data_IF_747791978601
#
_entry.id   IF_747791978601
#
_cell.length_a   1.000
_cell.length_b   1.000
_cell.length_c   1.000
_cell.angle_alpha   90.00
_cell.angle_beta   90.00
_cell.angle_gamma   90.00
#
_symmetry.space_group_name_H-M   'P 1'
#
loop_
_entity.id
_entity.type
_entity.pdbx_description
1 polymer ?
#
# COMPACT_ATOMS: atom_id res chain seq x y z
N UNK A 1 -27.97 -2.44 37.62
CA UNK A 1 -28.19 -3.41 36.46
C UNK A 1 -26.98 -3.08 35.40
N UNK A 2 -26.64 -4.03 35.01
CA UNK A 2 -25.18 -4.56 34.36
C UNK A 2 -25.09 -4.89 33.10
N UNK A 3 -25.01 -3.65 32.53
CA UNK A 3 -24.98 -4.37 31.31
C UNK A 3 -23.78 -4.52 30.73
N UNK A 4 -23.00 -6.06 30.81
CA UNK A 4 -21.90 -6.59 30.35
C UNK A 4 -22.05 -6.83 28.53
N UNK A 5 -20.92 -6.90 27.91
CA UNK A 5 -20.58 -6.36 26.52
C UNK A 5 -21.05 -8.34 26.40
N UNK A 6 -22.29 -8.48 25.76
CA UNK A 6 -22.75 -9.84 25.07
C UNK A 6 -21.50 -9.84 23.79
N UNK A 7 -20.46 -11.22 23.59
CA UNK A 7 -19.98 -11.30 22.55
C UNK A 7 -21.08 -11.26 21.20
N UNK A 8 -20.40 -10.61 20.58
CA UNK A 8 -21.22 -10.87 19.05
C UNK A 8 -21.02 -12.38 18.67
N UNK A 9 -22.24 -13.20 18.22
CA UNK A 9 -22.36 -14.16 17.14
C UNK A 9 -20.84 -14.71 16.59
N UNK A 10 -20.70 -15.87 16.99
CA UNK A 10 -19.27 -16.50 16.41
C UNK A 10 -19.40 -16.33 14.53
N UNK A 11 -18.65 -15.65 14.12
CA UNK A 11 -18.61 -15.36 12.71
C UNK A 11 -18.37 -16.89 12.35
N UNK A 12 -19.18 -17.85 11.36
CA UNK A 12 -19.05 -18.80 10.90
C UNK A 12 -17.66 -19.03 10.23
N UNK A 13 -16.41 -19.68 11.30
CA UNK A 13 -15.08 -19.98 10.92
C UNK A 13 -15.01 -20.55 9.24
N UNK A 14 -15.10 -19.81 8.47
CA UNK A 14 -14.92 -19.77 6.85
C UNK A 14 -13.60 -20.70 7.22
N UNK A 15 -13.21 -22.34 6.28
CA UNK A 15 -12.36 -23.01 6.67
C UNK A 15 -11.64 -22.44 6.17
N UNK A 16 -10.27 -22.00 6.85
CA UNK A 16 -8.90 -21.54 6.31
C UNK A 16 -8.54 -22.11 5.03
N UNK A 17 -8.29 -21.45 4.67
CA UNK A 17 -7.69 -22.04 2.98
C UNK A 17 -6.40 -23.30 3.15
N UNK A 18 -6.35 -23.89 2.12
CA UNK A 18 -5.18 -24.65 2.53
C UNK A 18 -3.74 -24.27 2.13
N UNK A 19 -3.54 -23.05 2.05
CA UNK A 19 -2.54 -22.52 1.75
C UNK A 19 -2.84 -20.78 2.44
N UNK A 20 -1.87 -20.06 3.04
CA UNK A 20 -1.62 -18.89 3.06
C UNK A 20 -1.94 -17.92 1.74
N UNK A 21 -3.10 -16.75 1.48
CA UNK A 21 -3.49 -16.33 1.09
C UNK A 21 -2.50 -15.51 0.24
N UNK A 22 -2.29 -14.80 -0.98
CA UNK A 22 -1.45 -13.79 -1.29
C UNK A 22 -2.10 -12.52 -0.56
N UNK A 23 -0.91 -11.23 -0.62
CA UNK A 23 -1.69 -10.03 -0.16
C UNK A 23 -1.43 -9.01 -0.81
N UNK A 24 -1.87 -7.91 -1.63
CA UNK A 24 -1.66 -7.49 -2.53
C UNK A 24 -2.10 -6.13 -1.78
N UNK A 25 -1.80 -5.08 -1.50
CA UNK A 25 -1.66 -3.60 -0.94
C UNK A 25 -1.15 -3.03 -2.04
N UNK A 26 -2.30 -1.85 -2.28
CA UNK A 26 -2.81 -1.16 -3.51
C UNK A 26 -2.82 0.36 -2.66
N UNK A 27 -1.63 1.36 -3.08
CA UNK A 27 -1.66 2.44 -2.54
C UNK A 27 -2.07 3.93 -3.78
N UNK A 28 -2.73 4.66 -3.68
CA UNK A 28 -2.62 5.79 -4.93
C UNK A 28 -2.43 7.18 -3.78
N UNK A 29 -1.62 7.68 -3.85
CA UNK A 29 -1.07 8.70 -3.30
C UNK A 29 -1.68 9.75 -3.77
N UNK A 30 -2.73 10.80 -2.22
CA UNK A 30 -3.61 11.50 -2.36
C UNK A 30 -4.56 11.54 -3.19
N UNK A 31 -5.02 10.49 -3.39
CA UNK A 31 -6.68 9.85 -3.97
C UNK A 31 -6.85 10.57 -3.27
N UNK A 32 -8.73 11.85 -3.23
CA UNK A 32 -9.54 11.41 -2.28
C UNK A 32 -10.63 11.21 -2.54
N UNK A 33 -11.30 10.51 -1.26
CA UNK A 33 -12.30 10.02 -1.39
C UNK A 33 -13.50 10.16 -2.35
N UNK A 34 -13.87 11.84 -2.08
CA UNK A 34 -14.59 12.46 -2.31
C UNK A 34 -14.55 12.57 -4.04
N UNK A 35 -13.84 12.06 -4.89
CA UNK A 35 -13.30 12.02 -6.20
C UNK A 35 -13.77 10.73 -7.14
N UNK A 36 -13.90 9.52 -6.17
CA UNK A 36 -14.11 7.95 -6.07
C UNK A 36 -15.75 7.87 -6.70
N UNK A 37 -16.40 6.88 -7.76
CA UNK A 37 -17.23 6.97 -8.18
C UNK A 37 -18.05 5.95 -6.81
N UNK A 38 -17.53 5.08 -6.46
CA UNK A 38 -17.90 4.63 -5.23
C UNK A 38 -18.30 4.94 -4.00
N UNK A 39 -17.37 6.00 -3.80
CA UNK A 39 -17.78 6.94 -2.73
C UNK A 39 -18.61 8.47 -2.98
N UNK A 40 -19.60 7.99 -4.06
CA UNK A 40 -20.49 9.24 -4.46
C UNK A 40 -20.46 10.36 -5.36
N UNK A 41 -19.08 9.92 -5.82
CA UNK A 41 -18.45 11.20 -7.23
C UNK A 41 -19.27 11.00 -8.48
N UNK A 42 -20.07 11.71 -8.82
CA UNK A 42 -20.68 11.34 -10.37
C UNK A 42 -20.11 11.53 -11.64
N UNK A 43 -19.23 12.19 -11.18
CA UNK A 43 -18.15 12.79 -12.13
C UNK A 43 -16.70 11.64 -12.74
N UNK A 44 -16.83 10.75 -11.44
CA UNK A 44 -15.38 9.77 -11.47
C UNK A 44 -16.02 9.13 -12.78
N UNK A 45 -14.32 8.50 -13.18
CA UNK A 45 -14.34 7.76 -14.46
C UNK A 45 -13.68 6.64 -13.38
N UNK A 46 -14.30 5.78 -12.75
CA UNK A 46 -13.65 4.77 -11.69
C UNK A 46 -13.94 3.41 -11.66
N UNK A 47 -14.75 2.71 -12.81
CA UNK A 47 -15.56 1.68 -12.88
C UNK A 47 -14.78 0.72 -11.92
N UNK A 48 -13.25 0.10 -12.52
CA UNK A 48 -12.47 -0.97 -11.89
C UNK A 48 -12.89 -0.85 -10.37
N UNK A 49 -12.60 0.40 -9.64
CA UNK A 49 -12.32 0.30 -8.21
C UNK A 49 -13.77 0.47 -7.98
N UNK A 50 -14.99 0.65 -8.44
CA UNK A 50 -16.51 0.77 -8.29
C UNK A 50 -16.85 -0.57 -7.93
N UNK A 51 -16.40 -1.71 -9.01
CA UNK A 51 -16.46 -2.52 -9.06
C UNK A 51 -16.01 -3.60 -7.85
N UNK A 52 -14.92 -3.51 -7.57
CA UNK A 52 -14.49 -3.85 -6.68
C UNK A 52 -14.71 -3.53 -5.38
N UNK A 53 -15.63 -2.49 -4.84
CA UNK A 53 -16.11 -1.77 -3.63
C UNK A 53 -17.22 -2.86 -3.70
N UNK A 54 -18.10 -2.52 -4.48
CA UNK A 54 -18.94 -3.97 -4.49
C UNK A 54 -19.06 -5.28 -4.82
N UNK A 55 -17.65 -6.07 -5.10
CA UNK A 55 -17.25 -7.01 -4.90
C UNK A 55 -17.20 -7.30 -3.54
N UNK A 56 -16.31 -6.52 -2.41
CA UNK A 56 -15.55 -6.42 -1.74
C UNK A 56 -16.14 -6.12 -0.42
N UNK A 57 -15.07 -5.32 0.46
CA UNK A 57 -15.73 -4.46 1.76
C UNK A 57 -15.33 -3.27 1.27
N UNK A 58 -16.08 -2.36 1.59
CA UNK A 58 -15.94 -1.03 1.36
C UNK A 58 -15.87 -0.08 2.80
N UNK A 59 -15.20 0.93 3.07
CA UNK A 59 -14.70 1.43 4.10
C UNK A 59 -15.14 2.80 4.30
N UNK A 60 -16.36 3.31 4.93
CA UNK A 60 -16.94 4.42 4.76
C UNK A 60 -16.28 5.23 5.05
N UNK A 61 -15.21 5.54 6.26
CA UNK A 61 -14.47 6.62 7.11
C UNK A 61 -13.62 5.72 7.20
N UNK A 62 -12.53 5.84 6.07
CA UNK A 62 -10.84 5.42 6.31
C UNK A 62 -10.36 6.68 6.40
N UNK A 63 -9.73 6.88 7.72
CA UNK A 63 -9.26 8.54 7.76
C UNK A 63 -7.27 7.87 7.64
N UNK A 64 -6.92 9.11 6.44
CA UNK A 64 -4.93 8.77 6.97
C UNK A 64 -4.78 9.05 8.58
N UNK A 65 -4.00 8.74 9.05
CA UNK A 65 -3.20 9.17 10.22
C UNK A 65 -2.58 10.24 10.21
N UNK A 66 -2.16 10.90 8.48
CA UNK A 66 -1.65 12.28 8.76
C UNK A 66 -1.65 12.93 7.44
N UNK A 67 -1.89 13.49 6.69
CA UNK A 67 -1.77 14.37 5.32
C UNK A 67 -0.79 14.65 4.45
N UNK A 68 0.26 13.23 5.12
CA UNK A 68 1.95 13.39 4.21
C UNK A 68 2.55 11.70 4.21
N UNK A 69 2.55 12.09 2.88
CA UNK A 69 3.09 10.54 2.34
C UNK A 69 3.71 9.80 3.07
N UNK A 70 5.07 9.77 3.22
CA UNK A 70 6.24 9.24 3.79
C UNK A 70 5.27 8.98 5.55
N UNK A 71 5.06 9.90 6.09
CA UNK A 71 4.33 9.90 7.20
C UNK A 71 3.17 8.56 7.57
N UNK A 72 2.49 8.90 6.55
CA UNK A 72 1.17 8.01 6.66
C UNK A 72 1.14 6.41 5.88
N UNK A 73 2.80 6.03 4.99
CA UNK A 73 2.56 5.28 4.60
C UNK A 73 3.53 4.44 5.46
N UNK A 74 4.01 5.05 6.24
CA UNK A 74 4.90 4.69 7.35
C UNK A 74 4.20 3.95 8.54
N UNK A 75 2.73 5.00 8.80
CA UNK A 75 1.93 3.95 9.71
C UNK A 75 1.25 2.80 9.10
N UNK A 76 0.58 2.79 8.05
CA UNK A 76 0.60 1.83 6.77
C UNK A 76 1.17 0.66 7.06
N UNK A 77 2.80 0.49 7.16
CA UNK A 77 3.62 -0.58 6.76
C UNK A 77 3.56 -1.07 8.60
N UNK A 78 3.91 -0.21 9.54
CA UNK A 78 4.30 -0.65 10.67
C UNK A 78 2.83 -0.79 11.75
N UNK A 79 1.16 -0.10 11.27
CA UNK A 79 0.50 -0.29 12.13
C UNK A 79 0.67 0.84 13.48
N UNK A 80 1.43 1.75 13.11
CA UNK A 80 1.43 3.15 14.75
C UNK A 80 1.45 4.06 13.69
N UNK A 81 0.92 4.92 14.88
CA UNK A 81 0.74 6.24 14.51
C UNK A 81 1.89 7.24 14.32
N UNK A 82 1.43 8.58 13.78
CA UNK A 82 2.70 9.53 13.71
C UNK A 82 4.00 9.39 15.11
N UNK A 83 3.08 9.93 16.11
CA UNK A 83 4.19 9.82 17.50
C UNK A 83 4.73 8.88 17.97
N UNK A 84 4.36 7.41 17.83
CA UNK A 84 5.11 6.43 17.91
C UNK A 84 6.19 6.03 16.99
N UNK A 85 6.03 6.12 15.34
CA UNK A 85 6.99 5.89 14.46
C UNK A 85 8.37 6.73 14.08
N UNK A 86 7.49 8.29 14.68
CA UNK A 86 8.53 9.86 14.92
C UNK A 86 8.79 10.29 13.74
N UNK A 87 8.00 9.29 12.22
CA UNK A 87 8.41 10.21 10.96
C UNK A 87 6.73 10.66 11.05
N UNK A 88 7.78 12.49 10.47
CA UNK A 88 6.72 13.15 10.95
C UNK A 88 6.89 14.22 9.71
N UNK A 89 7.81 14.12 8.41
CA UNK A 89 7.45 14.76 7.25
C UNK A 89 8.23 13.92 6.15
N UNK A 90 8.13 14.40 5.43
CA UNK A 90 8.77 13.80 3.99
C UNK A 90 10.25 14.29 3.76
N UNK A 91 10.89 13.58 2.82
CA UNK A 91 12.43 14.03 2.59
C UNK A 91 13.57 14.16 3.82
N UNK A 92 13.24 13.91 4.52
CA UNK A 92 14.10 13.91 5.71
C UNK A 92 13.90 13.50 7.17
N UNK A 93 12.94 12.42 7.15
CA UNK A 93 12.90 11.40 8.16
C UNK A 93 12.99 10.40 7.51
N UNK A 94 13.82 9.01 8.44
CA UNK A 94 13.82 7.69 8.00
C UNK A 94 13.08 6.74 8.83
N UNK A 95 12.24 6.09 8.76
CA UNK A 95 11.91 5.00 8.97
C UNK A 95 12.50 4.02 9.99
N UNK A 96 12.77 4.34 11.55
CA UNK A 96 14.15 3.59 12.74
C UNK A 96 14.13 2.00 12.07
N UNK A 97 15.26 1.21 12.17
CA UNK A 97 15.27 -0.05 12.10
C UNK A 97 15.10 -0.55 13.40
N UNK A 98 14.51 -0.09 14.20
CA UNK A 98 14.28 -0.82 15.25
C UNK A 98 12.29 -1.45 15.11
N UNK A 99 12.00 -0.24 14.13
CA UNK A 99 10.33 -0.73 13.93
C UNK A 99 10.36 -1.85 13.07
N UNK A 100 9.55 -2.98 13.20
CA UNK A 100 9.22 -3.91 12.32
C UNK A 100 7.98 -3.80 11.30
N UNK A 101 8.18 -3.59 10.43
CA UNK A 101 7.26 -3.70 9.11
C UNK A 101 6.28 -4.72 9.05
N UNK A 102 5.04 -4.74 7.74
CA UNK A 102 4.18 -5.36 7.70
C UNK A 102 4.57 -6.66 7.09
N UNK A 103 5.75 -5.73 5.86
CA UNK A 103 6.65 -6.84 5.08
C UNK A 103 7.57 -7.85 5.57
N UNK A 104 8.41 -7.34 6.80
CA UNK A 104 9.04 -8.23 7.85
C UNK A 104 8.66 -8.90 8.29
N UNK A 105 7.16 -8.92 8.77
CA UNK A 105 5.87 -9.90 9.54
C UNK A 105 5.99 -11.25 8.51
N UNK A 106 5.53 -10.91 7.23
CA UNK A 106 4.86 -11.23 6.10
C UNK A 106 6.53 -12.59 6.10
N UNK A 107 7.18 -11.69 5.26
CA UNK A 107 8.53 -12.41 5.09
C UNK A 107 8.93 -13.44 6.08
N UNK A 108 9.00 -13.30 7.71
CA UNK A 108 9.08 -13.92 8.63
C UNK A 108 8.01 -15.25 8.34
N UNK A 109 6.96 -15.23 7.88
CA UNK A 109 6.05 -16.13 7.71
C UNK A 109 5.87 -16.95 6.38
N UNK A 110 7.21 -16.76 5.66
CA UNK A 110 7.80 -17.46 3.95
C UNK A 110 7.17 -16.80 3.21
N UNK A 111 6.48 -15.23 3.09
CA UNK A 111 6.29 -14.99 2.02
C UNK A 111 7.37 -13.97 0.82
N UNK A 112 7.31 -14.57 -0.51
CA UNK A 112 7.54 -13.74 -1.09
C UNK A 112 7.29 -11.85 -0.69
N UNK A 113 8.59 -10.75 -0.64
CA UNK A 113 7.94 -9.90 -0.61
C UNK A 113 8.39 -8.80 -2.20
N UNK A 114 7.31 -7.94 -2.39
CA UNK A 114 8.02 -7.27 -3.58
C UNK A 114 7.05 -5.54 -3.60
N UNK A 115 7.69 -4.96 -3.45
CA UNK A 115 7.17 -3.27 -3.49
C UNK A 115 7.46 -2.92 -5.21
N UNK A 116 6.68 -2.00 -5.47
CA UNK A 116 6.66 -1.39 -7.00
C UNK A 116 6.19 0.43 -6.15
N UNK A 117 7.15 1.56 -6.59
CA UNK A 117 6.58 2.74 -5.96
C UNK A 117 6.98 3.92 -7.01
N UNK A 118 6.23 4.78 -7.18
CA UNK A 118 6.07 5.79 -7.93
C UNK A 118 6.62 7.25 -7.60
N UNK A 119 7.00 7.03 -6.63
CA UNK A 119 7.26 8.57 -5.55
C UNK A 119 8.62 8.36 -5.06
N UNK A 120 9.32 9.33 -4.88
CA UNK A 120 10.99 9.77 -4.49
C UNK A 120 10.45 10.10 -3.09
N UNK A 121 9.52 10.25 -2.72
CA UNK A 121 9.26 10.69 -1.18
C UNK A 121 9.40 9.08 -0.54
N UNK A 122 8.95 8.20 -1.28
CA UNK A 122 9.16 6.66 -0.91
C UNK A 122 9.68 6.25 -1.30
N UNK A 123 11.20 6.09 -1.15
CA UNK A 123 12.84 5.44 -2.28
C UNK A 123 12.93 5.43 -0.62
N UNK A 124 13.62 3.76 -1.16
CA UNK A 124 14.44 3.03 -0.14
C UNK A 124 15.36 3.41 1.04
N UNK A 125 16.07 5.07 0.50
CA UNK A 125 16.94 5.82 1.24
C UNK A 125 16.03 6.10 2.74
N UNK A 126 14.55 6.13 2.68
CA UNK A 126 13.70 6.41 3.77
C UNK A 126 13.32 5.38 4.15
N UNK A 127 13.87 4.08 4.15
CA UNK A 127 13.19 3.10 4.84
C UNK A 127 12.47 2.17 5.39
N UNK A 128 11.35 2.16 3.96
CA UNK A 128 10.02 1.71 3.89
C UNK A 128 10.48 0.15 3.34
N UNK A 129 12.13 0.07 2.50
CA UNK A 129 11.97 -1.40 2.02
C UNK A 129 12.04 -2.30 2.74
N UNK A 130 12.42 -2.35 4.33
CA UNK A 130 12.76 -2.94 5.54
C UNK A 130 11.80 -4.36 5.03
N UNK A 131 11.96 -5.05 4.77
CA UNK A 131 11.82 -7.38 5.07
C UNK A 131 11.05 -7.49 3.33
N UNK A 132 11.12 -6.25 2.58
CA UNK A 132 11.12 -6.29 1.29
C UNK A 132 12.52 -7.13 0.41
N UNK A 133 11.82 -8.71 -0.43
CA UNK A 133 12.88 -9.00 -1.03
C UNK A 133 13.70 -8.34 -2.22
N UNK A 134 12.25 -7.43 -3.19
CA UNK A 134 12.59 -6.71 -4.07
C UNK A 134 11.66 -5.11 -3.86
N UNK A 135 12.79 -3.79 -4.39
CA UNK A 135 12.07 -2.73 -3.98
C UNK A 135 12.27 -2.34 -5.30
N UNK A 136 11.10 -1.90 -6.21
CA UNK A 136 11.50 -1.25 -7.35
C UNK A 136 10.98 0.29 -7.01
N UNK A 137 12.22 1.43 -6.88
CA UNK A 137 11.59 3.01 -7.19
C UNK A 137 12.77 3.57 -7.78
N UNK A 138 13.52 3.04 -8.72
CA UNK A 138 14.55 3.00 -9.42
C UNK A 138 13.54 4.32 -10.30
N UNK A 139 13.12 5.63 -10.00
CA UNK A 139 12.97 6.29 -10.95
C UNK A 139 13.93 7.30 -11.63
N UNK A 140 14.92 6.75 -11.76
CA UNK A 140 16.10 7.45 -12.53
C UNK A 140 15.72 7.65 -13.77
N UNK A 141 16.00 8.38 -14.75
CA UNK A 141 15.41 9.05 -15.96
C UNK A 141 13.94 9.94 -16.09
N UNK A 142 13.61 9.75 -15.07
CA UNK A 142 11.83 10.36 -15.26
C UNK A 142 12.33 12.06 -14.92
N UNK A 143 11.14 12.33 -15.20
CA UNK A 143 11.21 14.04 -15.70
C UNK A 143 10.90 14.16 -13.98
N UNK A 144 11.77 15.39 -13.68
CA UNK A 144 11.29 16.11 -12.02
C UNK A 144 10.26 17.08 -12.34
N UNK A 145 9.12 16.42 -11.48
CA UNK A 145 7.95 17.86 -11.34
C UNK A 145 8.40 18.82 -11.53
N UNK A 146 7.89 19.67 -11.83
CA UNK A 146 8.72 21.49 -12.11
C UNK A 146 8.29 21.75 -10.76
N UNK A 147 7.35 21.96 -9.53
CA UNK A 147 7.25 22.76 -8.32
C UNK A 147 7.49 21.79 -7.37
N UNK A 148 7.92 20.65 -7.47
CA UNK A 148 8.30 19.63 -5.90
C UNK A 148 9.32 19.47 -6.32
N UNK A 149 9.94 19.65 -8.22
CA UNK A 149 11.11 18.78 -8.17
C UNK A 149 11.55 17.58 -8.39
N UNK A 150 10.75 16.79 -7.57
CA UNK A 150 10.78 14.92 -7.45
C UNK A 150 10.79 14.81 -9.14
N UNK A 151 11.05 13.18 -8.61
CA UNK A 151 10.89 12.48 -9.61
C UNK A 151 9.89 11.41 -9.30
N UNK A 152 9.13 10.74 -10.42
CA UNK A 152 7.81 9.87 -9.96
C UNK A 152 7.60 9.53 -11.38
N UNK A 153 6.90 8.17 -11.15
CA UNK A 153 6.92 7.49 -12.39
C UNK A 153 5.12 7.41 -12.39
N UNK A 154 4.59 7.12 -13.80
CA UNK A 154 3.39 6.96 -14.59
C UNK A 154 3.09 6.17 -13.41
N UNK A 155 1.34 5.48 -13.54
CA UNK A 155 0.66 4.23 -13.30
C UNK A 155 0.82 3.35 -14.20
N UNK A 156 0.89 4.17 -15.58
CA UNK A 156 1.05 3.10 -16.89
C UNK A 156 2.63 1.96 -16.68
N UNK A 157 3.59 2.79 -16.32
CA UNK A 157 4.89 2.53 -16.54
C UNK A 157 5.03 1.50 -15.54
N UNK A 158 4.33 2.24 -14.13
CA UNK A 158 4.33 0.97 -12.64
C UNK A 158 3.70 -0.48 -13.02
N UNK A 159 2.24 -0.10 -13.53
CA UNK A 159 1.60 -1.42 -13.74
C UNK A 159 2.18 -2.59 -14.68
N UNK A 160 2.94 -1.95 -15.87
CA UNK A 160 4.05 -2.58 -16.46
C UNK A 160 4.70 -3.51 -15.84
N UNK A 161 5.56 -2.82 -14.72
CA UNK A 161 6.78 -3.35 -14.10
C UNK A 161 6.08 -4.50 -13.09
N UNK A 162 4.91 -3.60 -11.95
CA UNK A 162 4.19 -5.10 -11.44
C UNK A 162 3.33 -6.19 -12.63
N UNK A 163 2.94 -6.22 -14.06
CA UNK A 163 2.61 -7.17 -14.03
C UNK A 163 3.62 -8.29 -15.21
N UNK A 164 4.70 -7.64 -15.45
CA UNK A 164 5.74 -8.85 -15.39
C UNK A 164 6.76 -9.40 -14.72
N UNK A 165 6.51 -9.05 -13.60
CA UNK A 165 6.69 -9.41 -12.30
C UNK A 165 5.44 -10.21 -11.71
N UNK A 166 4.37 -10.35 -12.15
CA UNK A 166 3.64 -11.56 -11.88
C UNK A 166 3.62 -12.55 -12.80
N UNK A 167 3.90 -12.09 -13.87
CA UNK A 167 4.02 -13.58 -15.05
C UNK A 167 5.12 -14.59 -14.85
N UNK A 168 5.91 -13.52 -13.87
CA UNK A 168 7.07 -14.74 -13.29
C UNK A 168 6.88 -15.51 -12.39
N UNK A 169 6.17 -14.96 -11.65
CA UNK A 169 5.08 -15.96 -10.53
C UNK A 169 3.88 -17.08 -11.23
N UNK A 170 3.69 -16.74 -12.55
CA UNK A 170 2.50 -18.12 -12.93
C UNK A 170 2.98 -19.42 -13.07
N UNK A 171 4.68 -19.63 -12.97
CA UNK A 171 5.13 -21.26 -13.24
C UNK A 171 5.08 -21.91 -11.70
N UNK A 172 4.29 -23.28 -11.68
CA UNK A 172 4.37 -23.96 -10.53
C UNK A 172 5.06 -23.68 -9.51
N UNK A 173 6.47 -23.91 -9.80
CA UNK A 173 7.47 -23.86 -9.01
C UNK A 173 7.57 -22.02 -7.63
N UNK A 174 6.57 -21.40 -8.78
CA UNK A 174 6.28 -19.95 -7.22
C UNK A 174 5.56 -20.14 -5.98
N UNK A 175 5.74 -21.61 -5.66
CA UNK A 175 4.49 -21.94 -4.96
C UNK A 175 4.55 -20.97 -3.05
N UNK A 176 5.15 -20.22 -2.72
CA UNK A 176 5.10 -19.28 -1.91
C UNK A 176 4.13 -18.27 -2.29
N UNK A 177 3.44 -18.19 -1.11
CA UNK A 177 2.38 -16.26 -1.38
C UNK A 177 2.98 -15.54 -1.52
N UNK A 178 3.29 -14.19 -1.35
CA UNK A 178 3.52 -12.96 -1.83
C UNK A 178 2.54 -12.14 -1.26
N UNK A 179 3.68 -11.10 -0.94
CA UNK A 179 2.99 -9.95 0.00
C UNK A 179 3.67 -8.90 -1.20
N UNK A 180 2.77 -8.02 -2.00
CA UNK A 180 3.20 -7.09 -3.29
C UNK A 180 2.35 -5.81 -2.71
N UNK A 181 3.55 -4.74 -2.58
CA UNK A 181 3.00 -3.24 -2.15
C UNK A 181 3.02 -2.61 -3.95
N UNK A 182 2.21 -2.15 -4.53
CA UNK A 182 1.70 -1.43 -5.47
C UNK A 182 1.53 -0.16 -4.88
N UNK A 183 2.19 1.20 -5.05
CA UNK A 183 2.04 2.46 -5.02
C UNK A 183 2.22 3.21 -6.70
N UNK A 184 1.10 3.97 -6.20
CA UNK A 184 0.61 4.67 -7.64
C UNK A 184 1.10 6.34 -6.98
N UNK A 185 0.76 7.07 -8.22
CA UNK A 185 1.45 8.91 -7.77
C UNK A 185 0.39 10.01 -8.62
N UNK A 186 -0.70 9.40 -9.27
CA UNK A 186 -0.92 10.26 -10.35
C UNK A 186 -1.67 11.35 -10.39
N UNK A 187 -2.58 11.07 -9.39
CA UNK A 187 -3.39 12.14 -8.99
C UNK A 187 -2.93 13.09 -7.80
N UNK A 188 -0.84 13.43 -7.99
CA UNK A 188 -0.79 14.10 -6.93
C UNK A 188 -0.61 15.35 -7.20
N UNK A 189 0.04 15.94 -8.10
CA UNK A 189 -0.52 17.43 -9.00
C UNK A 189 -1.12 17.92 -9.30
N UNK A 190 -1.74 19.05 -8.75
CA UNK A 190 -2.96 19.75 -9.37
C UNK A 190 -2.50 19.84 -11.20
#
# INVERSE_FOLDING_TARGET
>A
MSTACRRAPEHDTAKAPASPPNVLLITVDTLRADRVGCYGYEGAHTPHTDRFAAEGVRVERAIAPTPLTLPSHTSILTGLEPPAHSVRGNGVFRVPDSLQTLAEILKAEGYQTQAFVSSDVLHHRFNLDQGFDGYEDDLSGQAKDALTQMQERSAEQTMDRVLRWLDTRTEPASASPFFLWVHLFDPHAP
#
